data_IF_764106389588
#
_entry.id   IF_764106389588
#
_cell.length_a   1.000
_cell.length_b   1.000
_cell.length_c   1.000
_cell.angle_alpha   90.00
_cell.angle_beta   90.00
_cell.angle_gamma   90.00
#
_symmetry.space_group_name_H-M   'P 1'
#
loop_
_entity.id
_entity.type
_entity.pdbx_description
1 polymer ?
#
# COMPACT_ATOMS: atom_id res chain seq x y z
N UNK A 1 12.97 3.13 -7.61
CA UNK A 1 11.69 2.52 -8.46
C UNK A 1 12.31 1.41 -8.80
N UNK A 2 13.00 0.29 -7.61
CA UNK A 2 12.90 -0.85 -7.74
C UNK A 2 11.33 -1.48 -8.52
N UNK A 3 11.52 -1.95 -9.58
CA UNK A 3 10.47 -2.37 -10.43
C UNK A 3 10.21 -3.73 -10.07
N UNK A 4 8.83 -3.90 -9.56
CA UNK A 4 8.06 -5.32 -9.13
C UNK A 4 8.00 -5.28 -6.94
N UNK A 5 9.64 -4.35 -6.71
CA UNK A 5 9.25 -4.64 -4.95
C UNK A 5 8.74 -2.98 -4.62
N UNK A 6 8.15 -2.32 -5.35
CA UNK A 6 7.53 -0.88 -4.70
C UNK A 6 6.65 -1.06 -4.22
N UNK A 7 5.37 -2.23 -4.85
CA UNK A 7 4.38 -2.15 -4.10
C UNK A 7 3.89 -2.57 -2.81
N UNK A 8 4.81 -3.96 -2.53
CA UNK A 8 5.66 -4.53 -1.41
C UNK A 8 5.96 -3.20 0.04
N UNK A 9 7.01 -2.64 -0.95
CA UNK A 9 7.26 -1.65 0.45
C UNK A 9 6.16 -0.52 0.81
N UNK A 10 5.32 -0.23 -0.73
CA UNK A 10 4.00 0.95 -0.23
C UNK A 10 3.02 0.17 0.69
N UNK A 11 2.85 -1.14 0.97
CA UNK A 11 1.99 -1.82 2.43
C UNK A 11 2.16 -1.94 3.07
N UNK A 12 3.47 -2.02 3.39
CA UNK A 12 4.76 -1.65 4.65
C UNK A 12 4.66 -0.58 5.09
N UNK A 13 4.50 0.35 4.29
CA UNK A 13 4.95 1.80 4.55
C UNK A 13 3.45 1.88 5.70
N UNK A 14 2.55 1.64 4.45
CA UNK A 14 0.96 1.90 5.36
C UNK A 14 0.47 1.30 6.41
N UNK A 15 1.18 -0.10 6.61
CA UNK A 15 1.13 -0.71 7.70
C UNK A 15 1.57 0.04 9.18
N UNK A 16 3.00 0.28 8.79
CA UNK A 16 3.35 1.07 10.02
C UNK A 16 2.94 2.41 10.63
N UNK A 17 2.33 3.34 9.51
CA UNK A 17 1.77 4.16 9.49
C UNK A 17 0.52 4.25 9.85
N UNK A 18 -0.73 3.29 9.66
CA UNK A 18 -1.97 2.57 10.20
C UNK A 18 -1.52 2.30 11.63
N UNK A 19 -0.36 1.36 12.24
CA UNK A 19 -0.31 0.96 13.68
C UNK A 19 -0.06 2.57 14.57
N UNK A 20 0.63 3.26 14.00
CA UNK A 20 0.63 4.90 14.62
C UNK A 20 -0.22 5.35 14.85
N UNK A 21 -1.44 5.52 13.83
CA UNK A 21 -2.77 6.44 13.20
C UNK A 21 -3.79 5.75 13.88
N UNK A 22 -3.81 4.60 15.06
CA UNK A 22 -4.41 3.76 15.00
C UNK A 22 -5.57 3.39 14.00
N UNK A 23 -5.54 3.67 12.65
CA UNK A 23 -6.39 3.70 11.56
C UNK A 23 -6.85 2.07 11.54
N UNK A 24 -8.02 2.42 10.95
CA UNK A 24 -9.07 1.01 10.51
C UNK A 24 -8.73 0.40 9.04
N UNK A 25 -9.07 1.29 8.17
CA UNK A 25 -8.37 1.10 6.83
C UNK A 25 -7.16 1.97 6.05
N UNK A 26 -6.63 0.73 4.99
CA UNK A 26 -5.55 2.02 4.59
C UNK A 26 -6.05 1.70 2.83
N UNK A 27 -5.95 2.54 2.08
CA UNK A 27 -5.36 2.42 0.34
C UNK A 27 -4.06 2.08 -0.02
N UNK A 28 -3.58 1.36 -0.57
CA UNK A 28 -2.50 1.73 -1.58
C UNK A 28 -2.80 1.27 -3.14
N UNK A 29 -2.29 2.68 -3.71
CA UNK A 29 -2.42 2.67 -5.06
C UNK A 29 -1.24 2.79 -6.63
N UNK A 30 -0.99 1.72 -7.21
CA UNK A 30 0.36 2.10 -8.24
C UNK A 30 -0.06 1.81 -9.56
N UNK A 31 0.78 3.17 -9.92
CA UNK A 31 0.95 2.68 -11.82
C UNK A 31 1.41 1.70 -12.32
N UNK A 32 1.04 1.23 -13.47
CA UNK A 32 2.07 -0.12 -14.04
C UNK A 32 2.23 0.21 -15.36
N UNK A 33 3.33 0.05 -15.63
CA UNK A 33 3.46 0.87 -17.15
C UNK A 33 2.23 -0.54 -18.80
N UNK A 34 2.02 0.74 -19.51
CA UNK A 34 1.23 -0.37 -20.23
C UNK A 34 0.02 0.22 -20.44
N UNK A 35 -0.26 1.52 -19.55
CA UNK A 35 -1.75 2.21 -19.26
C UNK A 35 -2.51 1.58 -18.10
N UNK A 36 -1.51 0.23 -17.06
CA UNK A 36 -2.52 -0.40 -15.96
C UNK A 36 -2.35 0.16 -15.08
N UNK A 37 -3.31 -0.11 -13.67
CA UNK A 37 -2.95 0.17 -12.39
C UNK A 37 -3.26 -0.89 -11.53
N UNK A 38 -2.86 -0.89 -10.03
CA UNK A 38 -2.98 -1.71 -9.05
C UNK A 38 -3.19 -0.88 -7.89
N UNK A 39 -4.46 -1.41 -7.21
CA UNK A 39 -4.95 -0.64 -5.99
C UNK A 39 -5.36 -2.13 -4.90
N UNK A 40 -5.04 -1.30 -4.04
CA UNK A 40 -5.25 -2.37 -2.40
C UNK A 40 -5.81 -1.89 -1.34
N UNK A 41 -7.24 -2.12 -0.98
CA UNK A 41 -7.61 -1.97 0.47
C UNK A 41 -7.29 -2.80 1.38
N UNK A 42 -6.96 -2.47 2.29
CA UNK A 42 -6.18 -3.26 3.77
C UNK A 42 -6.87 -2.71 4.73
N UNK A 43 -7.24 -3.60 5.72
CA UNK A 43 -8.12 -3.38 6.95
C UNK A 43 -7.47 -3.83 7.62
N UNK A 44 -6.63 -3.18 9.00
CA UNK A 44 -5.91 -3.08 9.61
C UNK A 44 -6.84 -3.66 11.20
N UNK A 45 -6.03 -4.87 11.74
CA UNK A 45 -6.66 -5.24 13.43
C UNK A 45 -5.51 -5.12 13.88
N UNK A 46 -5.79 -4.36 14.73
CA UNK A 46 -5.43 -4.00 15.55
C UNK A 46 -5.21 -5.02 17.48
#
# INVERSE_FOLDING_TARGET
>A
HPLGCTGARLVVTIMHEARRRKAKYGLVTMCVGGGMGAAGVLEFVH
#
